data_IF_738724838323
#
_entry.id   IF_738724838323
#
_cell.length_a   1.000
_cell.length_b   1.000
_cell.length_c   1.000
_cell.angle_alpha   90.00
_cell.angle_beta   90.00
_cell.angle_gamma   90.00
#
_symmetry.space_group_name_H-M   'P 1'
#
loop_
_entity.id
_entity.type
_entity.pdbx_description
1 polymer ?
#
# COMPACT_ATOMS: atom_id res chain seq x y z
N UNK A 1 3.10 18.37 -12.94
CA UNK A 1 2.66 17.52 -14.04
C UNK A 1 2.06 16.48 -13.97
N UNK A 2 3.29 15.79 -13.65
CA UNK A 2 3.22 14.19 -13.66
C UNK A 2 2.26 12.91 -12.19
N UNK A 3 1.60 13.84 -11.71
CA UNK A 3 0.39 13.10 -10.71
C UNK A 3 -1.03 13.26 -11.49
N UNK A 4 -1.53 14.69 -12.37
CA UNK A 4 -2.29 14.74 -12.38
C UNK A 4 -3.07 13.27 -13.95
N UNK A 5 -2.04 12.87 -14.42
CA UNK A 5 -2.01 12.30 -15.94
C UNK A 5 -2.07 10.77 -14.80
N UNK A 6 -1.15 10.93 -14.23
CA UNK A 6 -1.56 8.83 -13.84
C UNK A 6 -2.50 8.71 -13.34
N UNK A 7 -3.57 9.91 -12.82
CA UNK A 7 -5.13 10.00 -12.04
C UNK A 7 -6.08 9.55 -13.07
N UNK A 8 -5.31 9.91 -14.67
CA UNK A 8 -6.33 9.61 -15.37
C UNK A 8 -5.98 7.94 -15.95
N UNK A 9 -4.72 7.36 -15.61
CA UNK A 9 -5.20 6.22 -16.27
C UNK A 9 -5.73 5.62 -15.30
N UNK A 10 -6.52 5.85 -13.81
CA UNK A 10 -7.34 5.17 -13.31
C UNK A 10 -8.96 4.81 -13.45
N UNK A 11 -8.85 5.71 -14.56
CA UNK A 11 -10.56 5.92 -15.31
C UNK A 11 -10.63 4.62 -15.80
N UNK A 12 -9.09 3.69 -16.41
CA UNK A 12 -9.48 2.23 -16.33
C UNK A 12 -10.27 1.34 -16.14
N UNK A 13 -9.73 1.56 -14.20
CA UNK A 13 -10.90 0.54 -13.25
C UNK A 13 -12.47 1.07 -13.48
N UNK A 14 -12.67 2.05 -14.53
CA UNK A 14 -14.21 2.33 -14.82
C UNK A 14 -14.50 1.15 -16.10
N UNK A 15 -13.58 0.59 -16.76
CA UNK A 15 -13.76 -0.76 -17.56
C UNK A 15 -14.19 -2.00 -16.33
N UNK A 16 -13.64 -2.06 -15.22
CA UNK A 16 -13.84 -3.16 -14.47
C UNK A 16 -15.06 -2.92 -14.48
N UNK A 17 -15.78 -1.97 -13.74
CA UNK A 17 -17.24 -1.78 -13.65
C UNK A 17 -18.27 -2.19 -14.38
N UNK A 18 -17.95 -1.88 -16.03
CA UNK A 18 -18.11 -2.30 -17.31
C UNK A 18 -18.32 -3.50 -17.33
N UNK A 19 -17.20 -4.41 -16.76
CA UNK A 19 -16.74 -6.37 -17.33
C UNK A 19 -17.80 -6.57 -15.70
N UNK A 20 -17.92 -6.27 -14.71
CA UNK A 20 -18.69 -6.85 -13.41
C UNK A 20 -20.05 -6.37 -14.07
N UNK A 21 -20.57 -5.75 -14.53
CA UNK A 21 -22.36 -5.77 -15.26
C UNK A 21 -22.12 -6.58 -16.03
N UNK A 22 -21.62 -6.87 -16.76
CA UNK A 22 -21.39 -8.38 -17.90
C UNK A 22 -21.38 -9.16 -17.64
N UNK A 23 -20.66 -9.81 -16.27
CA UNK A 23 -20.44 -10.65 -15.57
C UNK A 23 -22.00 -11.73 -15.10
N UNK A 24 -22.78 -10.61 -14.57
CA UNK A 24 -24.11 -10.24 -14.00
C UNK A 24 -25.10 -11.63 -14.79
N UNK A 25 -24.48 -11.46 -15.99
CA UNK A 25 -25.65 -12.40 -16.81
C UNK A 25 -25.23 -13.65 -17.48
N UNK A 26 -23.51 -14.03 -16.57
CA UNK A 26 -23.21 -15.23 -17.06
C UNK A 26 -23.22 -16.28 -15.84
N UNK A 27 -23.45 -16.19 -14.49
CA UNK A 27 -22.91 -16.56 -13.47
C UNK A 27 -23.76 -17.72 -12.93
N UNK A 28 -23.16 -18.78 -12.42
CA UNK A 28 -23.49 -19.84 -11.32
C UNK A 28 -22.96 -19.11 -10.45
N UNK A 29 -24.01 -18.07 -9.60
CA UNK A 29 -23.88 -16.51 -9.16
C UNK A 29 -23.01 -16.34 -7.97
N UNK A 30 -22.75 -17.50 -7.15
CA UNK A 30 -21.68 -17.40 -5.95
C UNK A 30 -20.41 -17.15 -6.02
N UNK A 31 -19.71 -18.07 -7.20
CA UNK A 31 -18.18 -18.22 -7.91
C UNK A 31 -17.81 -17.27 -7.85
N UNK A 32 -18.38 -16.62 -9.22
CA UNK A 32 -18.32 -15.01 -9.73
C UNK A 32 -18.34 -13.77 -9.17
N UNK A 33 -18.94 -13.91 -8.25
CA UNK A 33 -19.11 -12.58 -7.20
C UNK A 33 -17.97 -12.38 -6.02
N UNK A 34 -17.59 -13.73 -5.87
CA UNK A 34 -16.84 -14.13 -4.39
C UNK A 34 -15.47 -14.01 -5.55
N UNK A 35 -15.09 -14.14 -6.45
CA UNK A 35 -13.90 -13.50 -7.19
C UNK A 35 -13.91 -12.08 -7.45
N UNK A 36 -14.79 -11.75 -7.85
CA UNK A 36 -14.79 -10.14 -8.00
C UNK A 36 -14.90 -9.59 -7.01
N UNK A 37 -15.55 -9.81 -6.01
CA UNK A 37 -15.19 -9.43 -4.46
C UNK A 37 -13.14 -8.93 -4.14
N UNK A 38 -12.81 -10.74 -4.20
CA UNK A 38 -11.99 -10.86 -4.44
C UNK A 38 -10.74 -9.81 -5.07
N UNK A 39 -10.70 -9.54 -6.03
CA UNK A 39 -10.43 -8.42 -7.05
C UNK A 39 -10.18 -6.99 -6.26
N UNK A 40 -11.38 -6.82 -6.25
CA UNK A 40 -12.05 -5.41 -5.50
C UNK A 40 -10.99 -5.18 -4.81
N UNK A 41 -10.99 -5.90 -3.56
CA UNK A 41 -10.66 -5.80 -2.13
C UNK A 41 -8.79 -5.73 -2.44
N UNK A 42 -8.33 -6.87 -3.45
CA UNK A 42 -6.82 -6.65 -3.15
C UNK A 42 -6.66 -5.29 -4.36
N UNK A 43 -7.23 -4.64 -5.00
CA UNK A 43 -6.82 -3.22 -5.56
C UNK A 43 -7.19 -2.39 -4.66
N UNK A 44 -7.58 -2.37 -4.08
CA UNK A 44 -8.13 -1.70 -2.67
C UNK A 44 -7.09 -1.69 -1.77
N UNK A 45 -6.28 -2.88 -1.43
CA UNK A 45 -5.26 -3.12 -0.70
C UNK A 45 -4.08 -2.42 -1.59
N UNK A 46 -3.72 -2.53 -2.75
CA UNK A 46 -2.45 -1.96 -3.62
C UNK A 46 -2.94 -0.18 -3.25
N UNK A 47 -4.01 0.35 -3.60
CA UNK A 47 -4.12 1.22 -3.88
C UNK A 47 -3.63 2.29 -2.29
N UNK A 48 -3.89 1.45 -0.46
CA UNK A 48 -4.20 1.56 0.17
C UNK A 48 -1.63 1.70 0.18
N UNK A 49 -1.35 0.51 -0.47
CA UNK A 49 -0.14 0.68 -0.40
C UNK A 49 0.97 1.23 -0.98
N UNK A 50 0.31 2.12 -2.28
CA UNK A 50 0.78 3.13 -3.10
C UNK A 50 0.71 4.28 -2.11
N UNK A 51 -0.12 4.69 -1.39
CA UNK A 51 0.01 5.76 -0.84
C UNK A 51 0.35 6.00 0.28
N UNK A 52 0.28 4.07 1.43
CA UNK A 52 2.19 4.22 2.07
C UNK A 52 3.00 4.11 2.12
N UNK A 53 3.14 3.91 1.06
CA UNK A 53 4.53 3.97 0.42
C UNK A 53 4.98 5.51 0.16
N UNK A 54 3.99 6.37 -0.59
CA UNK A 54 4.25 7.37 -0.79
C UNK A 54 4.79 8.51 0.52
N UNK A 55 3.45 8.35 1.80
CA UNK A 55 3.83 8.73 2.99
C UNK A 55 5.41 9.10 3.40
N UNK A 56 5.78 7.22 3.65
CA UNK A 56 7.29 7.21 4.20
C UNK A 56 7.99 7.80 3.14
N UNK A 57 7.60 8.07 1.50
CA UNK A 57 8.84 8.52 0.93
C UNK A 57 8.85 9.95 1.48
N UNK A 58 7.25 11.07 1.23
CA UNK A 58 7.59 12.28 1.11
C UNK A 58 7.70 12.36 2.87
N UNK A 59 7.63 12.04 4.01
CA UNK A 59 8.03 12.15 4.76
C UNK A 59 9.84 12.22 5.32
N UNK A 60 9.98 11.05 4.59
CA UNK A 60 11.89 10.85 4.72
C UNK A 60 12.78 11.97 5.10
N UNK A 61 12.65 12.82 3.95
CA UNK A 61 13.11 14.13 4.07
C UNK A 61 13.04 15.23 5.11
N UNK A 62 11.94 15.19 5.91
CA UNK A 62 11.65 16.22 6.05
C UNK A 62 11.94 15.72 8.27
N UNK A 63 12.07 14.64 8.15
CA UNK A 63 11.98 13.95 9.77
C UNK A 63 13.79 14.11 9.83
N UNK A 64 13.53 15.25 11.23
CA UNK A 64 14.95 15.25 12.00
C UNK A 64 15.81 13.75 13.02
N UNK A 65 14.32 12.81 13.37
CA UNK A 65 14.76 11.77 13.55
C UNK A 65 14.31 10.71 12.63
N UNK A 66 15.32 9.59 12.03
CA UNK A 66 14.93 8.61 11.44
C UNK A 66 13.95 7.11 12.11
N UNK A 67 12.64 7.77 12.32
CA UNK A 67 11.59 7.03 13.05
C UNK A 67 10.88 6.57 11.92
N UNK A 68 10.58 6.75 11.11
CA UNK A 68 9.78 6.58 10.20
C UNK A 68 9.64 4.79 9.56
N UNK A 69 8.20 4.50 9.05
CA UNK A 69 8.40 2.39 8.75
C UNK A 69 9.21 2.63 7.68
N UNK A 70 9.90 3.53 6.90
CA UNK A 70 10.76 3.35 5.81
C UNK A 70 12.40 3.15 6.68
N UNK A 71 12.46 3.79 7.82
CA UNK A 71 13.63 3.63 8.41
C UNK A 71 13.60 2.75 9.00
N UNK A 72 12.57 2.42 9.84
CA UNK A 72 12.54 0.70 10.50
C UNK A 72 13.09 -0.41 9.34
N UNK A 73 12.23 -0.11 8.32
CA UNK A 73 12.79 -1.42 7.15
C UNK A 73 14.05 -1.66 7.07
N UNK A 74 14.45 -0.14 6.67
CA UNK A 74 16.02 -0.46 6.45
C UNK A 74 16.80 -0.79 7.44
N UNK A 75 16.33 -0.89 9.28
CA UNK A 75 17.21 -1.39 9.81
C UNK A 75 16.54 -2.79 10.08
N UNK A 76 15.50 -3.18 9.69
CA UNK A 76 15.47 -4.72 9.86
C UNK A 76 15.95 -5.48 8.69
N UNK A 77 15.97 -5.37 7.72
CA UNK A 77 16.71 -5.59 6.23
C UNK A 77 18.28 -5.15 6.63
N UNK A 78 18.85 -4.67 7.61
CA UNK A 78 20.28 -4.49 7.66
C UNK A 78 20.93 -3.75 6.26
N UNK A 79 19.75 -3.16 5.70
CA UNK A 79 20.35 -2.34 4.61
C UNK A 79 20.61 -0.87 4.86
N UNK A 80 21.08 -0.55 6.40
CA UNK A 80 21.13 1.17 6.79
C UNK A 80 22.23 1.47 6.05
N UNK A 81 22.18 2.66 5.22
CA UNK A 81 23.44 3.50 4.92
C UNK A 81 23.92 4.19 5.67
N UNK A 82 25.42 3.83 6.23
CA UNK A 82 26.59 4.64 6.69
C UNK A 82 27.33 4.94 5.96
N UNK A 83 27.78 6.31 5.99
CA UNK A 83 28.00 7.38 4.71
C UNK A 83 29.06 6.77 3.85
N UNK A 84 29.96 5.61 4.44
CA UNK A 84 31.04 4.92 3.76
C UNK A 84 30.98 4.06 3.03
N UNK A 85 29.67 3.12 2.90
CA UNK A 85 29.65 1.88 1.51
C UNK A 85 28.96 2.39 0.76
N UNK A 86 28.55 2.19 -0.44
CA UNK A 86 27.47 2.35 -1.64
C UNK A 86 26.14 1.10 -1.18
N UNK A 87 25.74 1.81 -0.03
CA UNK A 87 24.52 0.73 0.32
C UNK A 87 23.18 1.74 -0.61
N UNK A 88 22.34 0.50 -1.55
CA UNK A 88 21.63 0.77 -2.38
C UNK A 88 20.46 1.03 -2.05
N UNK A 89 20.01 1.22 -0.74
CA UNK A 89 18.76 1.16 0.49
C UNK A 89 18.04 0.01 0.32
N UNK A 90 16.57 -0.03 0.70
CA UNK A 90 16.13 -1.01 0.41
C UNK A 90 15.30 -1.10 -0.86
N UNK A 91 15.43 -1.76 -1.75
CA UNK A 91 15.05 -2.27 -3.37
C UNK A 91 13.60 -1.89 -3.27
N UNK A 92 12.82 -1.25 -4.58
CA UNK A 92 12.02 -0.76 -4.85
C UNK A 92 10.90 -1.66 -4.27
N UNK A 93 11.24 -3.27 -4.88
CA UNK A 93 10.54 -4.25 -4.55
C UNK A 93 10.18 -4.67 -2.72
N UNK A 94 11.59 -4.25 -2.25
CA UNK A 94 11.37 -4.99 -0.80
C UNK A 94 10.08 -3.71 -0.21
N UNK A 95 10.56 -2.30 -0.50
CA UNK A 95 9.71 -1.61 -0.23
C UNK A 95 7.89 -1.83 -0.35
N UNK A 96 8.02 -1.80 -1.59
CA UNK A 96 6.33 -2.21 -2.24
C UNK A 96 5.94 -3.64 -1.43
N UNK A 97 6.69 -4.92 -1.14
CA UNK A 97 6.33 -5.87 -0.55
C UNK A 97 5.65 -5.76 1.08
N UNK A 98 6.87 -4.87 1.80
CA UNK A 98 6.24 -4.20 2.94
C UNK A 98 5.21 -3.54 3.10
N UNK A 99 5.12 -2.85 1.91
CA UNK A 99 3.64 -1.84 1.86
C UNK A 99 2.81 -2.52 1.76
N UNK A 100 2.39 -3.21 0.93
CA UNK A 100 1.85 -4.14 0.90
C UNK A 100 0.60 -4.77 1.64
N UNK A 101 2.01 -5.67 2.42
CA UNK A 101 1.92 -6.59 3.63
C UNK A 101 1.30 -5.72 4.67
N UNK A 102 1.66 -4.26 5.03
CA UNK A 102 0.71 -3.80 5.89
C UNK A 102 -0.24 -3.39 5.78
N UNK A 103 -1.08 -2.69 4.26
CA UNK A 103 -2.27 -2.52 4.32
C UNK A 103 -2.80 -3.95 4.33
N UNK A 104 -2.53 -4.80 3.75
CA UNK A 104 -3.63 -6.39 3.71
C UNK A 104 -3.80 -6.68 5.10
N UNK A 105 -2.90 -6.71 5.96
CA UNK A 105 -2.56 -6.62 7.99
C UNK A 105 -3.54 -6.08 8.14
N UNK A 106 -3.39 -4.90 7.71
CA UNK A 106 -4.79 -3.80 8.65
C UNK A 106 -5.87 -3.93 8.00
N UNK A 107 -6.00 -4.18 6.74
CA UNK A 107 -7.55 -4.16 6.17
C UNK A 107 -8.11 -5.48 6.99
N UNK A 108 -7.46 -6.44 6.85
CA UNK A 108 -7.78 -7.96 7.51
C UNK A 108 -8.02 -8.36 8.79
N UNK A 109 -8.08 -6.49 9.92
CA UNK A 109 -7.90 -7.03 10.76
C UNK A 109 -6.55 -7.80 11.83
N UNK A 110 -5.64 -8.62 11.20
CA UNK A 110 -4.75 -8.98 11.46
C UNK A 110 -3.63 -8.39 12.40
N UNK A 111 -3.21 -7.11 11.66
CA UNK A 111 -2.34 -6.00 12.51
C UNK A 111 -1.02 -6.72 13.46
N UNK A 112 0.47 -7.63 12.24
CA UNK A 112 1.02 -8.00 13.23
C UNK A 112 1.59 -7.49 13.44
N UNK A 113 2.20 -6.41 13.60
CA UNK A 113 3.02 -4.66 14.49
C UNK A 113 4.31 -4.84 13.76
N UNK A 114 5.23 -5.80 13.24
CA UNK A 114 6.11 -5.81 12.44
C UNK A 114 6.40 -4.50 11.58
N UNK A 115 5.18 -4.04 10.92
CA UNK A 115 5.65 -2.92 10.18
C UNK A 115 4.26 -1.88 11.27
N UNK A 116 5.07 -0.77 11.82
CA UNK A 116 4.07 0.00 12.55
C UNK A 116 3.75 1.61 11.49
N UNK A 117 3.05 2.31 12.28
CA UNK A 117 3.21 4.14 12.10
C UNK A 117 3.90 4.77 12.98
N UNK A 118 4.80 5.29 13.21
CA UNK A 118 5.45 6.40 14.46
C UNK A 118 5.15 7.35 14.03
N UNK A 119 5.15 8.15 12.83
CA UNK A 119 4.82 9.10 12.60
C UNK A 119 3.53 10.10 12.61
N UNK A 120 2.66 10.99 12.97
CA UNK A 120 1.52 11.66 13.13
C UNK A 120 0.81 11.25 11.68
N UNK A 121 1.76 10.91 10.63
CA UNK A 121 0.95 11.12 9.08
C UNK A 121 0.54 9.64 8.61
N UNK A 122 1.78 8.83 9.48
CA UNK A 122 1.17 7.09 9.03
C UNK A 122 0.35 6.93 10.07
N UNK A 123 0.45 7.40 11.55
CA UNK A 123 -0.81 7.13 12.77
C UNK A 123 -2.34 7.16 12.17
N UNK A 124 -2.30 8.78 11.11
CA UNK A 124 -3.63 9.10 10.38
C UNK A 124 -4.01 8.29 9.91
N UNK A 125 -2.98 7.76 8.62
CA UNK A 125 -3.20 7.13 7.93
C UNK A 125 -3.34 6.00 8.29
N UNK A 126 -2.88 4.95 8.51
CA UNK A 126 -3.42 3.50 9.77
C UNK A 126 -5.11 3.66 10.80
N UNK A 127 -5.69 4.97 11.23
CA UNK A 127 -7.05 4.97 11.50
C UNK A 127 -7.64 4.80 10.12
N UNK A 128 -7.53 5.69 9.32
CA UNK A 128 -8.07 6.00 8.18
C UNK A 128 -8.36 4.08 7.50
N UNK A 129 -7.28 3.26 6.99
CA UNK A 129 -7.42 2.28 6.71
C UNK A 129 -7.97 0.90 7.52
N UNK A 130 -7.85 1.43 9.01
CA UNK A 130 -8.67 0.63 10.08
C UNK A 130 -10.38 0.70 9.75
N UNK A 131 -10.75 1.82 9.59
CA UNK A 131 -12.16 2.07 9.75
C UNK A 131 -12.58 1.89 7.93
N UNK A 132 -12.10 1.64 7.56
CA UNK A 132 -12.24 1.02 5.62
C UNK A 132 -12.35 -0.59 5.86
N UNK A 133 -11.22 -1.13 6.78
CA UNK A 133 -11.23 -2.28 5.99
C UNK A 133 -12.34 -3.08 7.39
#
# INVERSE_FOLDING_TARGET
TTTLIGLLKTARLLRLVRVARKLDRYSEYGAAVLMLLMCIFALIAHWLACIWYAIGNVEKPYLEHKIGWLDNLEVSLGKRCNSSEHCSGPTIKDKYVTALYFTFSSLTSVGFGNVSPNTNSEKIFSICVMLIG
#
